data_IF_726883459411
#
_entry.id   IF_726883459411
#
_cell.length_a   1.000
_cell.length_b   1.000
_cell.length_c   1.000
_cell.angle_alpha   90.00
_cell.angle_beta   90.00
_cell.angle_gamma   90.00
#
_symmetry.space_group_name_H-M   'P 1'
#
loop_
_entity.id
_entity.type
_entity.pdbx_description
1 polymer ?
#
# COMPACT_ATOMS: atom_id res chain seq x y z
N UNK A 1 -12.50 -5.33 -23.29
CA UNK A 1 -11.51 -4.17 -23.50
C UNK A 1 -10.69 -4.71 -22.37
N UNK A 2 -9.74 -5.27 -22.86
CA UNK A 2 -8.35 -5.43 -22.30
C UNK A 2 -7.49 -3.90 -21.27
N UNK A 3 -7.76 -4.19 -19.97
CA UNK A 3 -7.55 -3.64 -18.98
C UNK A 3 -5.39 -3.22 -19.37
N UNK A 4 -4.79 -2.11 -19.96
CA UNK A 4 -3.62 -2.09 -19.60
C UNK A 4 -2.94 -1.99 -18.45
N UNK A 5 -1.88 -2.95 -18.17
CA UNK A 5 -1.06 -3.22 -17.36
C UNK A 5 0.36 -2.71 -17.73
N UNK A 6 0.95 -2.29 -16.65
CA UNK A 6 2.52 -2.07 -16.71
C UNK A 6 3.30 -3.21 -16.51
N UNK A 7 4.53 -3.13 -16.83
CA UNK A 7 5.44 -4.51 -17.04
C UNK A 7 5.39 -5.12 -15.54
N UNK A 8 5.07 -4.35 -14.45
CA UNK A 8 5.03 -5.13 -12.99
C UNK A 8 4.01 -5.80 -13.16
N UNK A 9 2.59 -5.88 -13.73
CA UNK A 9 1.50 -6.23 -13.67
C UNK A 9 0.13 -5.70 -12.72
N UNK A 10 0.92 -4.34 -12.76
CA UNK A 10 -0.52 -3.38 -12.01
C UNK A 10 -0.80 -2.16 -12.85
N UNK A 11 -2.30 -2.26 -12.51
CA UNK A 11 -2.62 -1.03 -13.33
C UNK A 11 -2.57 0.24 -13.14
N UNK A 12 -2.87 0.90 -14.75
CA UNK A 12 -2.12 2.28 -14.54
C UNK A 12 -2.79 2.75 -13.28
N UNK A 13 -1.94 4.31 -12.56
CA UNK A 13 -2.23 4.85 -11.41
C UNK A 13 -3.68 5.27 -11.07
N UNK A 14 -4.20 5.58 -10.67
CA UNK A 14 -5.81 6.01 -10.17
C UNK A 14 -6.10 6.79 -9.38
N UNK A 15 -6.33 8.13 -9.35
CA UNK A 15 -6.43 9.39 -8.44
C UNK A 15 -7.36 8.96 -7.09
N UNK A 16 -7.35 9.88 -5.89
CA UNK A 16 -8.23 9.42 -4.69
C UNK A 16 -9.60 9.32 -5.46
N UNK A 17 -9.91 8.34 -5.06
CA UNK A 17 -11.31 8.08 -4.91
C UNK A 17 -12.13 7.54 -3.79
N UNK A 18 -13.65 7.30 -3.22
CA UNK A 18 -14.13 6.55 -2.42
C UNK A 18 -13.39 5.54 -2.14
N UNK A 19 -13.04 4.44 -2.85
CA UNK A 19 -12.51 3.14 -2.86
C UNK A 19 -11.54 3.30 -2.08
N UNK A 20 -10.19 3.73 -2.85
CA UNK A 20 -9.07 4.53 -1.88
C UNK A 20 -9.35 4.96 -0.31
N UNK A 21 -10.10 5.90 -0.33
CA UNK A 21 -10.58 6.21 1.30
C UNK A 21 -11.12 5.48 2.21
N UNK A 22 -12.23 4.58 1.52
CA UNK A 22 -12.12 3.37 2.20
C UNK A 22 -11.31 2.08 2.87
N UNK A 23 -10.10 1.63 1.89
CA UNK A 23 -9.24 0.92 1.75
C UNK A 23 -8.16 1.93 3.14
N UNK A 24 -8.20 3.44 3.00
CA UNK A 24 -7.31 4.48 4.25
C UNK A 24 -8.01 3.98 5.23
N UNK A 25 -9.27 4.35 5.19
CA UNK A 25 -10.16 4.35 6.83
C UNK A 25 -9.74 2.81 7.39
N UNK A 26 -9.99 2.08 6.25
CA UNK A 26 -9.90 0.50 7.00
C UNK A 26 -8.49 0.35 7.51
N UNK A 27 -7.14 0.14 6.91
CA UNK A 27 -6.08 0.18 7.17
C UNK A 27 -5.17 1.18 7.99
N UNK A 28 -5.42 2.10 8.42
CA UNK A 28 -4.89 3.21 9.12
C UNK A 28 -4.78 2.69 10.35
N UNK A 29 -5.55 2.00 10.96
CA UNK A 29 -5.16 1.71 12.54
C UNK A 29 -3.73 0.55 12.33
N UNK A 30 -3.67 -0.14 11.59
CA UNK A 30 -2.44 -1.42 11.24
C UNK A 30 -1.22 -0.49 10.59
N UNK A 31 -1.52 0.63 9.72
CA UNK A 31 -0.18 1.15 9.06
C UNK A 31 0.47 2.21 10.69
N UNK A 32 -0.65 2.58 12.06
CA UNK A 32 -0.01 3.11 12.54
C UNK A 32 0.37 1.87 13.61
N UNK A 33 0.05 1.05 14.14
CA UNK A 33 0.29 0.10 14.76
C UNK A 33 1.56 -0.72 14.37
N UNK A 34 2.12 -0.73 12.90
CA UNK A 34 2.98 -1.45 12.19
C UNK A 34 3.91 -0.41 12.23
N UNK A 35 3.61 0.96 12.27
CA UNK A 35 4.77 2.02 12.24
C UNK A 35 5.05 2.40 13.23
N UNK A 36 4.74 2.04 14.82
CA UNK A 36 5.11 2.64 15.48
C UNK A 36 4.72 4.15 15.35
N UNK A 37 3.89 4.62 15.05
CA UNK A 37 3.60 5.92 15.38
C UNK A 37 2.13 6.28 14.72
N UNK A 38 1.71 7.07 15.42
CA UNK A 38 0.33 8.13 14.82
C UNK A 38 0.44 8.87 13.47
N UNK A 39 -0.30 9.28 12.82
CA UNK A 39 -0.50 10.42 11.61
C UNK A 39 -1.47 11.38 11.50
N UNK A 40 -1.10 12.63 11.84
CA UNK A 40 -2.45 13.80 11.90
C UNK A 40 -3.20 13.81 10.46
N UNK A 41 -2.39 13.68 9.31
CA UNK A 41 -2.83 13.69 8.15
C UNK A 41 -2.95 12.12 7.60
N UNK A 42 -4.27 11.55 6.92
CA UNK A 42 -3.51 10.54 6.43
C UNK A 42 -4.93 9.99 4.82
N UNK A 43 -4.37 10.68 4.37
CA UNK A 43 -5.00 10.74 2.45
C UNK A 43 -4.58 10.19 1.82
N UNK A 44 -5.30 9.40 1.12
CA UNK A 44 -4.82 8.44 -0.48
C UNK A 44 -5.06 9.94 -1.17
N UNK A 45 -3.78 9.79 -2.46
CA UNK A 45 -3.24 10.94 -3.16
C UNK A 45 -3.57 9.39 -4.59
N UNK A 46 -2.91 8.66 -4.68
CA UNK A 46 -3.03 7.91 -5.87
C UNK A 46 -3.02 6.31 -5.70
N UNK A 47 -3.41 5.88 -6.49
CA UNK A 47 -3.55 3.98 -6.24
C UNK A 47 -3.45 3.49 -7.57
N UNK A 48 -2.37 2.25 -7.40
CA UNK A 48 -2.62 1.25 -8.49
C UNK A 48 -3.06 -0.30 -7.66
N UNK A 49 -3.58 -1.23 -8.97
CA UNK A 49 -4.18 -2.08 -8.11
C UNK A 49 -3.28 -3.53 -9.29
N UNK A 50 -3.34 -4.76 -8.69
CA UNK A 50 -2.52 -5.48 -9.55
C UNK A 50 -3.83 -7.04 -9.41
N UNK A 51 -4.39 -7.36 -10.31
CA UNK A 51 -5.14 -8.50 -9.75
C UNK A 51 -4.48 -9.84 -9.51
N UNK A 52 -4.45 -10.66 -8.64
CA UNK A 52 -3.59 -12.35 -8.18
C UNK A 52 -4.47 -13.20 -7.89
N UNK A 53 -4.65 -14.44 -7.00
CA UNK A 53 -5.37 -14.82 -6.18
C UNK A 53 -6.31 -14.07 -5.21
N UNK A 54 -6.63 -12.89 -5.39
CA UNK A 54 -6.96 -11.79 -4.67
C UNK A 54 -6.38 -10.58 -5.19
N UNK A 55 -6.15 -9.17 -4.68
CA UNK A 55 -5.81 -8.54 -5.15
C UNK A 55 -4.48 -7.28 -4.19
N UNK A 56 -3.01 -7.50 -5.49
CA UNK A 56 -2.79 -6.30 -4.49
C UNK A 56 -2.80 -4.83 -4.72
N UNK A 57 -2.18 -4.04 -3.91
CA UNK A 57 -2.28 -2.87 -4.10
C UNK A 57 -1.09 -1.74 -3.34
N UNK A 58 -0.72 -0.81 -4.34
CA UNK A 58 -0.18 0.32 -3.69
C UNK A 58 -1.04 1.84 -3.56
N UNK A 59 -0.60 2.00 -2.76
CA UNK A 59 -1.00 3.60 -1.99
C UNK A 59 -0.83 4.39 -2.04
N UNK A 60 -0.69 5.71 -2.48
CA UNK A 60 0.47 6.72 -1.78
C UNK A 60 -0.83 7.40 -0.98
N UNK A 61 0.02 7.90 -0.08
CA UNK A 61 -0.94 8.02 1.14
C UNK A 61 0.41 9.90 1.92
N UNK A 62 -0.79 10.69 1.48
CA UNK A 62 0.07 12.13 2.23
C UNK A 62 0.04 12.24 3.65
N UNK A 63 0.80 11.62 4.83
CA UNK A 63 0.69 11.40 6.26
C UNK A 63 1.40 13.07 6.71
N UNK A 64 0.96 14.32 5.77
CA UNK A 64 1.35 15.73 6.42
C UNK A 64 2.75 15.77 6.39
N UNK A 65 3.46 15.56 7.10
CA UNK A 65 4.86 15.69 6.99
C UNK A 65 5.76 14.96 5.73
N UNK A 66 5.54 13.85 5.32
CA UNK A 66 5.54 12.95 4.88
C UNK A 66 4.82 12.31 3.84
N UNK A 67 5.41 11.47 2.65
CA UNK A 67 4.52 10.48 1.83
C UNK A 67 4.78 8.96 1.97
N UNK A 68 3.64 8.36 2.15
CA UNK A 68 3.80 6.79 2.82
C UNK A 68 3.67 6.16 1.13
N UNK A 69 4.45 4.77 1.10
CA UNK A 69 3.63 3.88 0.08
C UNK A 69 3.18 2.45 0.53
N UNK A 70 2.36 2.49 1.05
CA UNK A 70 1.68 1.04 1.49
C UNK A 70 1.77 0.20 0.45
N UNK A 71 1.83 -0.80 0.50
CA UNK A 71 1.86 -2.13 -0.09
C UNK A 71 0.53 -3.04 0.50
N UNK A 72 -0.53 -3.66 -0.10
CA UNK A 72 -1.57 -4.01 0.52
C UNK A 72 -2.43 -5.30 -0.15
N UNK A 73 -2.83 -6.44 0.31
CA UNK A 73 -3.40 -7.04 0.02
C UNK A 73 -4.81 -7.46 0.23
N UNK A 74 -5.24 -7.79 -0.37
CA UNK A 74 -6.88 -8.41 -0.38
C UNK A 74 -7.12 -9.79 -0.98
N UNK A 75 -6.99 -10.67 0.31
CA UNK A 75 -7.79 -12.03 -0.20
C UNK A 75 -8.90 -11.93 -0.73
N UNK A 76 -9.04 -12.95 -1.90
CA UNK A 76 -10.49 -13.09 -2.69
C UNK A 76 -11.61 -13.07 -1.39
N UNK A 77 -11.56 -14.04 0.19
CA UNK A 77 -12.09 -13.62 1.27
C UNK A 77 -11.46 -13.17 2.33
N UNK A 78 -11.76 -12.10 3.33
CA UNK A 78 -11.78 -11.30 4.25
C UNK A 78 -10.74 -10.11 4.10
N UNK A 79 -10.41 -9.82 5.14
CA UNK A 79 -9.93 -8.43 5.09
C UNK A 79 -8.48 -7.74 4.43
N UNK A 80 -8.41 -6.85 4.23
CA UNK A 80 -7.20 -5.89 3.68
C UNK A 80 -5.94 -6.19 4.66
N UNK A 81 -4.54 -6.51 4.19
CA UNK A 81 -3.94 -6.99 4.53
C UNK A 81 -2.62 -5.79 4.28
N UNK A 82 -2.39 -5.18 5.22
CA UNK A 82 -0.54 -4.34 5.03
C UNK A 82 0.38 -5.42 4.60
N UNK A 83 1.42 -5.59 3.59
CA UNK A 83 2.33 -6.13 3.50
C UNK A 83 3.64 -5.37 4.33
N UNK A 84 3.45 -4.02 3.65
CA UNK A 84 4.64 -3.27 3.53
C UNK A 84 4.17 -2.10 4.00
N UNK A 85 5.00 -1.22 4.38
CA UNK A 85 5.21 0.83 4.83
C UNK A 85 6.10 1.64 4.66
N UNK A 86 6.25 1.59 3.52
CA UNK A 86 7.36 2.31 2.83
C UNK A 86 7.67 3.69 3.25
N UNK A 87 8.07 4.42 3.91
CA UNK A 87 8.64 5.45 4.55
C UNK A 87 9.57 6.75 3.71
N UNK A 88 9.54 7.80 4.38
CA UNK A 88 9.96 8.81 3.46
C UNK A 88 10.10 9.44 2.22
N UNK A 89 9.24 9.33 1.59
CA UNK A 89 8.67 8.85 0.35
C UNK A 89 8.42 10.79 -0.18
N UNK A 90 8.44 11.25 -0.84
CA UNK A 90 8.00 12.78 -1.08
C UNK A 90 6.73 12.67 -1.96
N UNK A 91 6.07 14.28 -2.22
CA UNK A 91 5.13 14.17 -3.37
C UNK A 91 5.57 14.06 -4.61
N UNK A 92 6.58 14.10 -5.46
CA UNK A 92 6.88 13.77 -6.43
C UNK A 92 7.30 12.44 -6.60
N UNK A 93 7.79 11.38 -5.77
CA UNK A 93 7.90 10.35 -6.01
C UNK A 93 6.67 9.81 -6.78
N UNK A 94 7.27 8.47 -7.61
CA UNK A 94 6.25 8.02 -8.67
C UNK A 94 5.82 6.91 -7.89
N UNK A 95 4.47 6.77 -8.11
CA UNK A 95 3.97 5.01 -7.11
C UNK A 95 4.40 3.79 -7.92
N UNK A 96 5.03 4.15 -9.10
CA UNK A 96 5.47 3.06 -9.83
C UNK A 96 6.77 2.52 -9.60
N UNK A 97 7.51 2.92 -8.90
CA UNK A 97 8.44 2.81 -8.93
C UNK A 97 8.83 1.81 -7.99
N UNK A 98 9.94 0.47 -8.05
CA UNK A 98 10.57 -0.60 -6.83
C UNK A 98 10.14 0.47 -5.96
N UNK A 99 9.99 -1.11 -4.79
CA UNK A 99 10.20 -0.80 -3.78
C UNK A 99 11.42 -0.40 -2.98
N UNK A 100 11.74 0.93 -2.14
CA UNK A 100 13.09 0.73 -1.33
C UNK A 100 12.98 0.03 -0.34
N UNK A 101 13.66 -1.10 -0.42
CA UNK A 101 13.82 -1.91 1.10
C UNK A 101 14.59 -1.57 2.11
N UNK A 102 14.96 -0.38 1.78
CA UNK A 102 16.03 -0.05 2.80
C UNK A 102 15.09 0.97 3.97
N UNK A 103 13.94 1.53 3.45
CA UNK A 103 13.34 2.03 4.45
C UNK A 103 11.85 1.29 4.30
N UNK A 104 11.42 -0.11 4.13
CA UNK A 104 9.88 -0.58 4.80
C UNK A 104 10.15 -0.77 5.90
N UNK A 105 8.87 -0.99 6.36
CA UNK A 105 8.17 -1.85 7.57
C UNK A 105 7.70 -2.66 7.65
N UNK A 106 7.88 -3.65 7.25
CA UNK A 106 6.98 -5.36 7.09
C UNK A 106 6.15 -4.90 8.54
N UNK A 107 4.70 -5.14 8.13
CA UNK A 107 3.41 -6.22 9.17
C UNK A 107 4.51 -7.04 9.85
N UNK A 108 3.73 -7.01 11.23
CA UNK A 108 4.50 -7.98 12.30
C UNK A 108 3.72 -9.84 11.64
N UNK A 109 2.74 -9.54 10.99
CA UNK A 109 2.74 -11.16 10.07
C UNK A 109 3.71 -11.23 8.84
N UNK A 110 4.63 -10.39 8.16
CA UNK A 110 5.57 -10.93 7.42
C UNK A 110 7.05 -12.00 8.25
N UNK A 111 6.70 -11.72 9.19
CA UNK A 111 7.50 -12.89 10.15
C UNK A 111 7.27 -14.20 9.86
N UNK A 112 5.96 -14.30 9.20
CA UNK A 112 5.58 -15.78 9.29
C UNK A 112 5.81 -16.36 7.42
N UNK A 113 5.86 -15.99 6.47
CA UNK A 113 5.97 -16.01 5.35
C UNK A 113 7.63 -16.76 4.98
N UNK A 114 8.17 -16.65 6.30
CA UNK A 114 9.38 -17.78 5.48
C UNK A 114 9.60 -18.85 6.44
N UNK A 115 8.81 -19.64 6.86
CA UNK A 115 8.56 -20.68 7.63
C UNK A 115 7.43 -21.55 7.02
N UNK A 116 7.92 -22.41 5.44
CA UNK A 116 7.92 -24.09 4.80
C UNK A 116 9.04 -24.27 5.25
N UNK A 117 9.51 -24.92 6.70
CA UNK A 117 10.53 -26.03 6.55
C UNK A 117 9.48 -27.24 6.56
#
# INVERSE_FOLDING_TARGET
>A
MAKLYNETGFSKKKKSDATCRSILEFVRPMVEIYGGKTYEKFTCEEYMEKPSYGKNYKIKVDAGSEFLHLHLFKPLSGNYQVNFIERGRKKNDDLALPFDLRNITPSIKAGSFWNYT
#
